data_IF_818403606202
#
_entry.id   IF_818403606202
#
_cell.length_a   1.000
_cell.length_b   1.000
_cell.length_c   1.000
_cell.angle_alpha   90.00
_cell.angle_beta   90.00
_cell.angle_gamma   90.00
#
_symmetry.space_group_name_H-M   'P 1'
#
loop_
_entity.id
_entity.type
_entity.pdbx_description
1 polymer ?
#
# COMPACT_ATOMS: atom_id res chain seq x y z
N UNK A 1 -2.27 -32.51 -60.92
CA UNK A 1 -1.31 -33.96 -60.73
C UNK A 1 -0.43 -32.68 -59.30
N UNK A 2 -0.23 -33.01 -57.80
CA UNK A 2 0.81 -32.82 -56.75
C UNK A 2 2.12 -33.01 -57.08
N UNK A 3 2.79 -31.89 -57.19
CA UNK A 3 4.28 -31.81 -56.57
C UNK A 3 5.14 -30.71 -56.21
N UNK A 4 4.91 -30.78 -54.95
CA UNK A 4 6.22 -29.72 -54.03
C UNK A 4 7.58 -30.40 -54.78
N UNK A 5 8.52 -29.17 -54.89
CA UNK A 5 10.12 -28.91 -54.67
C UNK A 5 10.32 -27.72 -53.58
N UNK A 6 11.00 -27.88 -52.53
CA UNK A 6 12.09 -27.27 -51.85
C UNK A 6 12.34 -25.90 -51.31
N UNK A 7 12.88 -25.67 -50.49
CA UNK A 7 13.51 -24.10 -50.01
C UNK A 7 14.85 -24.24 -50.86
N UNK A 8 14.77 -22.73 -50.59
CA UNK A 8 16.49 -21.99 -50.73
C UNK A 8 16.25 -21.12 -49.62
N UNK A 9 17.05 -20.88 -48.28
CA UNK A 9 17.01 -19.89 -47.09
C UNK A 9 17.91 -18.89 -47.80
N UNK A 10 17.57 -17.73 -47.75
CA UNK A 10 17.95 -16.25 -48.23
C UNK A 10 18.56 -16.20 -46.88
N UNK A 11 19.90 -15.97 -46.76
CA UNK A 11 20.96 -16.00 -45.80
C UNK A 11 21.24 -13.90 -45.83
N UNK A 12 20.78 -13.49 -45.16
CA UNK A 12 20.85 -11.98 -44.88
C UNK A 12 22.70 -11.62 -45.00
N UNK A 13 22.89 -10.51 -46.29
CA UNK A 13 24.33 -10.66 -45.98
C UNK A 13 25.04 -9.21 -44.97
N UNK A 14 26.27 -10.43 -44.50
CA UNK A 14 26.90 -9.56 -43.36
C UNK A 14 27.23 -8.21 -43.01
N UNK A 15 26.78 -7.72 -41.54
CA UNK A 15 26.84 -6.34 -41.45
C UNK A 15 28.32 -6.46 -40.61
N UNK A 16 29.16 -5.89 -41.50
CA UNK A 16 30.71 -5.92 -41.17
C UNK A 16 30.91 -5.60 -40.20
N UNK A 17 31.56 -5.65 -39.19
CA UNK A 17 32.16 -4.61 -37.89
C UNK A 17 32.94 -3.20 -38.01
N UNK A 18 31.90 -1.88 -37.65
CA UNK A 18 32.69 -0.41 -38.12
C UNK A 18 33.80 -0.33 -36.54
N UNK A 19 35.21 -0.59 -37.79
CA UNK A 19 36.43 -0.28 -36.90
C UNK A 19 37.09 0.39 -38.25
N UNK A 20 36.35 1.70 -37.92
CA UNK A 20 36.49 3.09 -39.22
C UNK A 20 37.09 4.03 -37.59
N UNK A 21 38.49 5.07 -38.37
CA UNK A 21 38.63 5.96 -37.18
C UNK A 21 37.99 6.94 -37.31
N UNK A 22 36.81 6.92 -37.95
CA UNK A 22 36.21 8.03 -37.82
C UNK A 22 34.33 8.20 -37.52
N UNK A 23 34.22 6.90 -36.47
CA UNK A 23 33.10 6.78 -35.45
C UNK A 23 32.87 7.82 -34.61
N UNK A 24 31.56 7.94 -34.81
CA UNK A 24 30.86 9.20 -33.71
C UNK A 24 31.40 9.08 -32.48
N UNK A 25 31.58 9.67 -31.82
CA UNK A 25 32.24 9.43 -30.05
C UNK A 25 30.81 8.96 -29.04
N UNK A 26 31.08 7.42 -28.89
CA UNK A 26 29.43 7.19 -28.17
C UNK A 26 29.46 8.26 -26.80
N UNK A 27 28.20 8.54 -26.58
CA UNK A 27 27.52 9.18 -25.56
C UNK A 27 28.01 8.92 -24.54
N UNK A 28 28.89 9.17 -23.80
CA UNK A 28 29.70 8.54 -22.23
C UNK A 28 28.50 7.80 -21.31
N UNK A 29 29.21 6.58 -21.07
CA UNK A 29 28.67 5.72 -20.02
C UNK A 29 27.61 6.44 -18.70
N UNK A 30 26.63 6.20 -18.30
CA UNK A 30 25.56 6.62 -16.65
C UNK A 30 26.84 6.22 -16.17
N UNK A 31 27.59 7.38 -15.73
CA UNK A 31 28.42 7.29 -14.60
C UNK A 31 27.68 6.72 -13.76
N UNK A 32 28.67 5.50 -13.01
CA UNK A 32 27.87 4.85 -12.10
C UNK A 32 27.91 5.95 -11.21
N UNK A 33 26.78 6.35 -10.02
CA UNK A 33 26.40 7.38 -9.27
C UNK A 33 27.43 6.94 -8.18
N UNK A 34 28.19 7.71 -8.06
CA UNK A 34 28.74 7.43 -6.59
C UNK A 34 27.93 7.70 -5.54
N UNK A 35 27.32 6.78 -4.49
CA UNK A 35 26.75 6.45 -3.61
C UNK A 35 27.75 7.55 -2.50
N UNK A 36 27.46 8.79 -2.72
CA UNK A 36 28.27 9.82 -1.51
C UNK A 36 27.35 9.95 -0.16
N UNK A 37 28.17 9.11 0.65
CA UNK A 37 27.14 8.24 2.18
C UNK A 37 27.83 9.57 3.23
N UNK A 38 28.00 10.83 2.68
CA UNK A 38 28.44 12.07 3.48
C UNK A 38 27.48 13.22 3.38
N UNK A 39 26.25 12.83 3.75
CA UNK A 39 25.61 14.17 4.78
C UNK A 39 24.57 13.58 5.59
N UNK A 40 25.23 14.54 6.77
CA UNK A 40 23.85 14.69 7.82
C UNK A 40 23.23 15.72 7.75
N UNK A 41 21.92 15.09 7.80
CA UNK A 41 20.60 15.96 8.15
C UNK A 41 19.82 16.23 7.44
N UNK A 42 18.51 15.24 7.43
CA UNK A 42 16.96 15.70 7.68
C UNK A 42 16.67 15.49 6.41
N UNK A 43 16.63 14.99 5.18
CA UNK A 43 15.87 14.67 3.90
C UNK A 43 14.81 13.42 4.24
N UNK A 44 13.51 14.15 4.72
CA UNK A 44 12.68 13.63 4.70
C UNK A 44 12.38 13.60 3.59
N UNK A 45 12.10 12.11 3.09
CA UNK A 45 11.62 12.00 1.32
C UNK A 45 10.21 12.09 1.47
N UNK A 46 9.28 12.74 1.19
CA UNK A 46 7.57 13.36 1.40
C UNK A 46 7.43 11.72 0.32
N UNK A 47 7.23 10.61 1.21
CA UNK A 47 6.56 9.60 0.33
C UNK A 47 5.53 10.19 -0.69
N UNK A 48 5.70 9.79 -2.10
CA UNK A 48 4.70 10.64 -3.30
C UNK A 48 3.28 10.29 -2.72
N UNK A 49 2.97 9.53 -1.91
CA UNK A 49 0.97 9.67 -1.33
C UNK A 49 1.86 9.87 0.38
N UNK A 50 0.84 11.33 0.29
CA UNK A 50 0.68 11.90 1.98
C UNK A 50 0.32 10.72 2.60
N UNK A 51 1.33 10.45 3.26
CA UNK A 51 0.88 9.22 4.22
C UNK A 51 -0.78 10.38 5.16
N UNK A 52 -1.83 9.62 4.84
CA UNK A 52 -2.45 10.68 5.25
C UNK A 52 -3.01 9.97 6.50
N UNK A 53 -2.98 11.02 7.59
CA UNK A 53 -3.22 10.43 9.14
C UNK A 53 -4.44 9.72 9.25
N UNK A 54 -4.53 8.47 9.85
CA UNK A 54 -5.52 7.48 10.18
C UNK A 54 -6.02 7.36 11.36
N UNK A 55 -6.50 7.49 12.12
CA UNK A 55 -6.96 6.61 13.94
C UNK A 55 -7.81 5.94 13.90
N UNK A 56 -8.34 5.32 15.00
CA UNK A 56 -9.46 4.45 15.50
C UNK A 56 -10.08 5.11 16.20
N UNK A 57 -9.33 6.25 16.89
CA UNK A 57 -10.00 7.80 17.98
C UNK A 57 -11.02 8.78 16.87
N UNK A 58 -11.77 9.02 17.77
CA UNK A 58 -12.48 10.16 17.28
C UNK A 58 -11.64 11.41 16.97
N UNK A 59 -11.10 11.91 17.32
CA UNK A 59 -9.96 12.70 17.33
C UNK A 59 -8.30 12.40 17.59
N UNK A 60 -7.80 13.41 16.66
CA UNK A 60 -5.82 13.19 16.53
C UNK A 60 -5.65 14.19 17.45
N UNK A 61 -5.33 13.46 18.60
CA UNK A 61 -3.99 14.19 19.68
C UNK A 61 -2.90 15.48 18.81
N UNK A 62 -2.88 16.76 19.53
CA UNK A 62 -2.60 17.54 19.53
C UNK A 62 -2.96 18.15 17.61
N UNK A 63 -4.03 17.69 17.32
CA UNK A 63 -4.76 18.16 16.24
C UNK A 63 -5.82 18.92 16.39
N UNK A 64 -6.58 19.56 15.86
CA UNK A 64 -7.91 20.85 16.05
C UNK A 64 -8.56 20.38 14.76
N UNK A 65 -9.99 19.49 14.58
CA UNK A 65 -10.76 19.77 13.53
C UNK A 65 -11.15 21.10 12.99
N UNK A 66 -11.05 21.04 11.98
CA UNK A 66 -11.51 22.56 11.08
C UNK A 66 -12.82 22.02 10.35
N UNK A 67 -12.56 21.07 9.93
CA UNK A 67 -14.18 20.80 8.88
C UNK A 67 -14.21 19.38 8.77
N UNK A 68 -15.53 18.73 8.72
CA UNK A 68 -16.10 17.20 8.78
C UNK A 68 -16.48 17.39 7.13
N UNK A 69 -15.48 16.06 6.40
CA UNK A 69 -16.03 16.16 5.11
C UNK A 69 -16.94 14.69 4.64
N UNK A 70 -17.06 14.03 5.56
CA UNK A 70 -18.04 13.10 5.58
C UNK A 70 -17.41 11.67 5.63
N UNK A 71 -18.35 10.78 5.43
CA UNK A 71 -18.13 9.37 5.47
C UNK A 71 -16.91 9.01 4.23
N UNK A 72 -15.71 8.50 4.40
CA UNK A 72 -14.72 7.61 3.49
C UNK A 72 -15.13 5.99 3.64
N UNK A 73 -14.94 5.20 2.33
CA UNK A 73 -15.08 3.96 2.56
C UNK A 73 -14.20 3.05 1.69
N UNK A 74 -13.68 1.88 1.72
CA UNK A 74 -13.25 1.01 0.91
C UNK A 74 -13.28 -0.27 1.13
N UNK A 75 -13.89 -1.16 0.21
CA UNK A 75 -14.38 -2.72 0.44
C UNK A 75 -13.22 -2.93 -0.81
N UNK A 76 -12.92 -4.18 0.10
CA UNK A 76 -12.30 -5.48 -1.07
C UNK A 76 -13.48 -6.57 -0.75
N UNK A 77 -13.39 -7.65 -1.74
CA UNK A 77 -13.79 -8.64 -1.91
C UNK A 77 -12.66 -9.75 -2.27
N UNK A 78 -12.37 -10.80 -1.87
CA UNK A 78 -11.23 -11.85 -1.87
C UNK A 78 -12.47 -13.17 -2.62
N UNK A 79 -12.11 -12.96 -3.94
CA UNK A 79 -12.91 -14.12 -4.73
C UNK A 79 -12.08 -15.22 -4.54
N UNK A 80 -12.45 -16.31 -4.23
CA UNK A 80 -11.43 -17.54 -4.76
C UNK A 80 -11.46 -18.22 -5.63
N UNK A 81 -10.18 -18.17 -6.69
CA UNK A 81 -10.29 -18.25 -8.04
C UNK A 81 -9.84 -19.98 -7.87
N UNK A 82 -8.97 -19.98 -7.03
CA UNK A 82 -8.31 -21.90 -7.02
C UNK A 82 -8.54 -22.28 -5.53
N UNK A 83 -9.95 -22.33 -4.81
CA UNK A 83 -10.34 -22.45 -3.93
C UNK A 83 -9.31 -24.18 -3.49
N UNK A 84 -9.21 -24.71 -4.12
CA UNK A 84 -7.93 -26.66 -4.07
C UNK A 84 -6.94 -26.65 -3.48
N UNK A 85 -6.20 -25.61 -4.32
CA UNK A 85 -4.73 -24.86 -4.08
C UNK A 85 -5.28 -24.47 -2.12
N UNK A 86 -6.04 -23.52 -2.02
CA UNK A 86 -6.24 -23.10 -0.38
C UNK A 86 -6.50 -23.83 0.44
N UNK A 87 -7.43 -25.06 0.38
CA UNK A 87 -7.62 -25.74 1.15
C UNK A 87 -5.95 -27.07 1.42
N UNK A 88 -5.50 -26.86 0.16
CA UNK A 88 -4.44 -27.83 0.29
C UNK A 88 -3.87 -26.79 1.37
N UNK A 89 -3.54 -25.93 1.04
CA UNK A 89 -2.28 -24.91 1.97
C UNK A 89 -3.07 -24.72 3.42
N UNK A 90 -4.32 -25.19 3.94
CA UNK A 90 -4.83 -24.88 5.39
C UNK A 90 -4.52 -26.31 5.76
N UNK A 91 -4.77 -27.59 5.16
CA UNK A 91 -4.64 -28.50 5.60
C UNK A 91 -2.92 -29.10 5.64
N UNK A 92 -2.41 -28.31 4.95
CA UNK A 92 -0.67 -28.55 5.30
C UNK A 92 -0.24 -27.82 6.32
N UNK A 93 -1.33 -26.72 6.90
CA UNK A 93 -0.80 -25.57 7.90
C UNK A 93 -1.44 -26.10 9.41
N UNK A 94 -2.53 -26.81 9.21
CA UNK A 94 -3.76 -27.54 10.49
C UNK A 94 -2.51 -28.81 10.59
N UNK A 95 -1.97 -29.57 9.85
CA UNK A 95 -1.25 -30.92 9.71
C UNK A 95 -0.32 -30.97 10.45
N UNK A 96 0.73 -29.34 10.42
CA UNK A 96 2.41 -29.39 10.98
C UNK A 96 2.15 -28.52 12.37
N UNK A 97 1.11 -27.74 13.08
CA UNK A 97 1.16 -26.72 14.15
C UNK A 97 -0.24 -26.70 14.03
N UNK A 98 -0.33 -26.75 15.47
CA UNK A 98 -1.95 -26.87 15.73
C UNK A 98 -2.18 -24.98 16.50
N UNK A 99 -2.27 -24.23 15.79
CA UNK A 99 -2.12 -22.97 15.76
C UNK A 99 -2.21 -21.68 15.27
N UNK A 100 -2.25 -21.66 13.94
CA UNK A 100 -2.68 -20.72 12.76
C UNK A 100 -2.59 -21.15 11.29
N UNK A 101 -3.92 -20.80 10.50
CA UNK A 101 -4.01 -20.56 9.17
C UNK A 101 -2.82 -19.62 8.54
N UNK A 102 -1.78 -19.68 8.74
CA UNK A 102 -1.07 -18.26 8.30
C UNK A 102 -1.11 -17.78 7.08
N UNK A 103 -1.53 -18.84 5.84
CA UNK A 103 -1.67 -18.54 4.67
C UNK A 103 -3.19 -17.45 4.06
N UNK A 104 -4.39 -18.25 5.27
CA UNK A 104 -5.62 -17.19 5.40
C UNK A 104 -5.34 -15.91 6.14
N UNK A 105 -4.41 -16.18 7.18
CA UNK A 105 -4.41 -14.45 7.81
C UNK A 105 -3.71 -13.56 6.85
N UNK A 106 -2.66 -14.04 6.03
CA UNK A 106 -1.65 -12.98 5.51
C UNK A 106 -3.00 -13.08 4.42
N UNK A 107 -3.66 -13.81 3.78
CA UNK A 107 -4.91 -12.76 2.68
C UNK A 107 -5.53 -12.24 3.40
N UNK A 108 -6.42 -12.26 4.64
CA UNK A 108 -7.14 -11.08 4.85
C UNK A 108 -6.23 -10.18 5.38
N UNK A 109 -4.58 -9.87 6.22
CA UNK A 109 -4.21 -8.76 6.11
C UNK A 109 -3.94 -8.11 5.03
N UNK A 110 -3.74 -8.91 3.76
CA UNK A 110 -3.36 -8.20 2.18
C UNK A 110 -4.63 -7.30 1.90
N UNK A 111 -6.10 -8.53 2.07
CA UNK A 111 -7.19 -7.50 1.78
C UNK A 111 -7.19 -6.02 2.78
N UNK A 112 -7.23 -6.58 3.67
CA UNK A 112 -7.52 -4.71 4.60
C UNK A 112 -6.73 -3.68 4.21
N UNK A 113 -5.53 -4.19 4.23
CA UNK A 113 -4.58 -3.37 3.76
C UNK A 113 -5.14 -2.10 2.32
N UNK A 114 -5.38 -3.29 1.25
CA UNK A 114 -5.84 -2.54 0.23
C UNK A 114 -7.65 -2.15 0.70
N UNK A 115 -8.32 -2.41 1.68
CA UNK A 115 -8.90 -1.70 1.53
C UNK A 115 -9.04 -0.41 2.14
N UNK A 116 -8.36 -0.26 2.80
CA UNK A 116 -7.33 0.79 3.84
C UNK A 116 -6.92 2.02 2.60
N UNK A 117 -6.19 1.86 2.19
CA UNK A 117 -5.72 2.23 0.83
C UNK A 117 -7.15 2.76 -0.16
N UNK A 118 -8.36 1.96 -0.16
CA UNK A 118 -8.76 2.31 -1.40
C UNK A 118 -9.97 3.61 -0.33
N UNK A 119 -10.57 3.41 1.09
CA UNK A 119 -10.56 4.74 1.98
C UNK A 119 -9.62 6.06 2.00
N UNK A 120 -8.35 5.95 1.73
CA UNK A 120 -7.78 6.84 2.20
C UNK A 120 -7.44 7.54 0.45
N UNK A 121 -7.46 6.79 -0.73
CA UNK A 121 -7.61 7.21 -1.91
C UNK A 121 -9.14 8.38 -1.83
N UNK A 122 -10.07 7.63 -1.47
CA UNK A 122 -11.56 8.94 -1.36
C UNK A 122 -11.91 9.52 -0.32
N UNK A 123 -10.56 9.36 0.61
CA UNK A 123 -10.57 10.79 1.43
C UNK A 123 -9.72 11.76 0.84
N UNK A 124 -8.93 11.44 0.44
CA UNK A 124 -8.01 12.40 -0.39
C UNK A 124 -8.75 12.55 -1.57
N UNK A 125 -9.28 12.00 -2.59
CA UNK A 125 -9.94 12.86 -3.44
C UNK A 125 -11.21 13.62 -2.92
N UNK A 126 -11.69 13.62 -1.46
CA UNK A 126 -12.84 14.83 -1.46
C UNK A 126 -11.98 15.85 -0.42
N UNK A 127 -10.40 15.72 -0.69
CA UNK A 127 -10.14 16.82 -0.31
C UNK A 127 -10.05 16.47 1.62
N UNK A 128 -9.69 15.67 2.15
CA UNK A 128 -9.33 15.44 3.84
C UNK A 128 -7.69 15.32 3.89
N UNK A 129 -7.71 15.68 4.49
CA UNK A 129 -6.24 15.68 5.36
C UNK A 129 -5.64 14.73 6.52
N UNK A 130 -6.69 13.55 6.96
CA UNK A 130 -7.23 12.87 8.35
C UNK A 130 -8.25 12.20 7.82
N UNK A 131 -8.16 11.15 9.10
CA UNK A 131 -9.55 9.99 8.68
C UNK A 131 -9.27 9.99 10.02
N UNK A 132 -10.63 9.93 10.78
CA UNK A 132 -10.73 9.61 12.39
C UNK A 132 -11.78 8.30 11.99
N UNK A 133 -12.21 7.58 13.30
CA UNK A 133 -12.93 6.72 13.56
C UNK A 133 -13.20 5.81 12.48
N UNK A 134 -11.99 5.32 12.22
CA UNK A 134 -11.91 4.21 11.69
C UNK A 134 -12.21 2.95 12.21
N UNK A 135 -13.16 1.90 11.02
CA UNK A 135 -13.94 1.15 11.37
C UNK A 135 -13.39 -0.45 10.66
N UNK A 136 -13.07 -1.38 10.90
CA UNK A 136 -13.00 -2.54 9.75
C UNK A 136 -13.64 -3.49 9.91
N UNK A 137 -14.69 -3.89 9.06
CA UNK A 137 -15.72 -4.91 9.37
C UNK A 137 -15.32 -5.78 7.91
N UNK A 138 -15.60 -7.16 8.55
CA UNK A 138 -15.20 -8.46 8.15
C UNK A 138 -16.71 -9.17 7.77
N UNK A 139 -16.83 -9.34 6.83
CA UNK A 139 -18.09 -10.45 6.64
C UNK A 139 -17.96 -11.28 5.24
N UNK A 140 -18.64 -12.67 5.38
CA UNK A 140 -18.44 -13.21 4.34
C UNK A 140 -20.03 -13.52 3.15
N UNK A 141 -19.64 -13.20 2.28
CA UNK A 141 -20.67 -13.17 1.08
C UNK A 141 -20.65 -13.76 0.18
N UNK A 142 -21.52 -14.54 0.17
CA UNK A 142 -21.71 -15.72 -1.34
C UNK A 142 -20.47 -16.63 -1.68
N UNK A 143 -19.72 -17.09 0.00
CA UNK A 143 -18.58 -17.76 0.16
C UNK A 143 -17.46 -17.11 -0.38
N UNK A 144 -17.70 -15.96 -0.54
CA UNK A 144 -16.00 -14.52 -0.63
C UNK A 144 -15.57 -14.06 0.59
N UNK A 145 -15.00 -13.81 1.13
CA UNK A 145 -14.57 -12.86 2.46
C UNK A 145 -14.62 -11.48 2.04
N UNK A 146 -15.40 -10.87 2.83
CA UNK A 146 -15.45 -9.03 2.05
C UNK A 146 -15.31 -8.26 3.37
N UNK A 147 -13.60 -7.76 3.04
CA UNK A 147 -13.26 -6.78 4.01
C UNK A 147 -14.00 -5.03 3.38
N UNK A 148 -14.67 -4.63 4.41
CA UNK A 148 -14.90 -3.24 4.30
C UNK A 148 -14.58 -1.99 5.59
N UNK A 149 -13.70 -0.77 5.25
CA UNK A 149 -13.26 -0.26 5.89
C UNK A 149 -14.24 1.07 6.22
N UNK A 150 -14.78 1.92 6.63
CA UNK A 150 -15.30 3.06 7.00
C UNK A 150 -14.97 3.67 8.23
N UNK A 151 -14.32 5.28 7.53
CA UNK A 151 -13.51 6.41 8.60
C UNK A 151 -14.89 7.23 7.89
N UNK A 152 -14.37 8.51 9.05
CA UNK A 152 -15.00 9.70 8.64
C UNK A 152 -13.55 11.02 8.11
N UNK A 153 -13.57 11.26 7.11
CA UNK A 153 -12.42 12.43 6.32
C UNK A 153 -13.13 13.37 6.94
N UNK A 154 -11.80 14.31 7.23
CA UNK A 154 -11.68 15.59 8.67
C UNK A 154 -10.12 16.42 7.77
N UNK A 155 -10.58 17.84 7.72
CA UNK A 155 -9.53 18.91 7.30
C UNK A 155 -8.97 19.21 8.93
N UNK A 156 -7.97 18.69 9.50
CA UNK A 156 -7.51 19.21 10.48
C UNK A 156 -6.31 19.83 10.84
N UNK A 157 -6.16 21.16 11.59
CA UNK A 157 -4.78 21.90 11.71
C UNK A 157 -3.98 21.26 12.81
N UNK A 158 -2.52 21.35 13.31
CA UNK A 158 -1.74 21.11 13.96
C UNK A 158 -2.06 22.40 15.38
N UNK A 159 -2.72 21.35 16.73
CA UNK A 159 -2.98 22.83 17.53
C UNK A 159 -1.48 22.87 17.80
N UNK A 160 -1.39 24.30 18.13
CA UNK A 160 -0.60 25.35 18.88
C UNK A 160 -0.24 24.68 20.13
N UNK A 161 0.91 24.20 20.54
CA UNK A 161 0.91 23.12 21.60
C UNK A 161 0.67 23.75 22.71
N UNK A 162 0.08 24.66 22.92
CA UNK A 162 -1.11 25.48 24.47
C UNK A 162 -2.28 24.96 24.77
N UNK A 163 -2.05 23.61 25.05
CA UNK A 163 -2.45 22.94 26.47
C UNK A 163 -4.00 22.77 25.62
N UNK A 164 -3.75 21.19 25.91
CA UNK A 164 -5.02 20.64 26.66
C UNK A 164 -4.63 21.17 28.01
N UNK A 165 -5.41 22.34 28.35
CA UNK A 165 -5.21 22.04 29.84
C UNK A 165 -5.85 20.28 30.41
N UNK A 166 -4.70 19.78 30.75
CA UNK A 166 -4.89 18.85 32.03
C UNK A 166 -6.04 19.15 33.54
N UNK A 167 -7.32 18.72 33.04
CA UNK A 167 -8.15 19.28 33.70
C UNK A 167 -7.69 18.90 35.48
N UNK A 168 -7.39 19.13 36.38
CA UNK A 168 -6.76 19.02 37.90
C UNK A 168 -7.67 18.30 38.61
N UNK A 169 -8.63 18.42 37.74
CA UNK A 169 -9.98 17.24 38.75
C UNK A 169 -9.43 15.87 38.64
N UNK A 170 -8.78 15.23 38.08
CA UNK A 170 -8.06 13.44 38.13
C UNK A 170 -7.19 13.86 39.40
N UNK A 171 -6.73 14.66 40.14
CA UNK A 171 -5.86 14.20 41.14
C UNK A 171 -6.58 13.67 42.51
N UNK A 172 -7.52 12.83 42.64
CA UNK A 172 -7.49 12.23 43.59
C UNK A 172 -7.09 10.92 43.12
N UNK A 173 -5.98 10.03 43.84
CA UNK A 173 -5.58 8.69 44.01
C UNK A 173 -6.82 7.80 44.20
N UNK A 174 -7.25 6.98 43.78
CA UNK A 174 -8.10 5.79 44.45
C UNK A 174 -7.96 4.86 45.11
N UNK A 175 -6.56 4.97 45.66
CA UNK A 175 -5.37 4.15 46.57
C UNK A 175 -4.92 5.00 47.95
N UNK A 176 -5.27 6.06 48.32
CA UNK A 176 -5.08 6.59 49.34
C UNK A 176 -6.32 6.82 50.27
#
# INVERSE_FOLDING_TARGET
>A
MLTNRRSTMMVPPSRMPSWHPQSKPYPATPTTAVFDSATPASDIHPSRVPALPTATTASLPGHTTRRVIGTCHGTVSLTRKDTKSFIKSIAASLGANWGEAKAVTSAICAARDAAVERMVKEAVGRGANAVVGVQVRESEVLGCVVVSVVGTGVWVEKGDGRGEKRDSAQEQDPFL
#
